data_IF_425803071219
#
_entry.id   IF_425803071219
#
_cell.length_a   1.000
_cell.length_b   1.000
_cell.length_c   1.000
_cell.angle_alpha   90.00
_cell.angle_beta   90.00
_cell.angle_gamma   90.00
#
_symmetry.space_group_name_H-M   'P 1'
#
loop_
_entity.id
_entity.type
_entity.pdbx_description
1 polymer ?
#
# COMPACT_ATOMS: atom_id res chain seq x y z
N UNK A 1 -7.46 0.96 24.37
CA UNK A 1 -6.54 1.87 23.41
C UNK A 1 -6.87 3.41 23.74
N UNK A 2 -8.59 3.93 24.01
CA UNK A 2 -9.04 4.95 23.71
C UNK A 2 -8.11 6.22 24.98
N UNK A 3 -7.11 5.47 25.94
CA UNK A 3 -6.00 6.42 26.65
C UNK A 3 -4.84 6.69 26.26
N UNK A 4 -4.45 5.81 24.93
CA UNK A 4 -3.71 5.78 24.45
C UNK A 4 -3.42 7.25 23.18
N UNK A 5 -5.03 7.03 22.84
CA UNK A 5 -5.38 8.03 21.39
C UNK A 5 -5.50 9.15 21.90
N UNK A 6 -5.91 9.35 23.57
CA UNK A 6 -5.84 10.80 24.11
C UNK A 6 -4.83 11.24 24.49
N UNK A 7 -3.76 10.15 25.15
CA UNK A 7 -2.42 10.74 25.47
C UNK A 7 -1.82 11.62 24.25
N UNK A 8 -1.53 10.79 22.93
CA UNK A 8 -1.38 11.49 22.21
C UNK A 8 -1.67 12.67 21.49
N UNK A 9 -3.05 12.45 21.42
CA UNK A 9 -3.89 13.92 20.82
C UNK A 9 -3.66 14.96 21.79
N UNK A 10 -3.66 14.91 23.20
CA UNK A 10 -3.01 15.74 23.82
C UNK A 10 -1.71 16.55 23.89
N UNK A 11 -0.66 15.48 24.37
CA UNK A 11 0.60 15.70 23.16
C UNK A 11 0.51 16.46 22.16
N UNK A 12 -0.23 16.45 21.26
CA UNK A 12 -0.04 17.27 20.14
C UNK A 12 -0.73 18.44 20.36
N UNK A 13 -1.93 18.68 21.32
CA UNK A 13 -2.34 19.82 21.27
C UNK A 13 -1.57 20.62 22.25
N UNK A 14 -0.67 20.13 23.40
CA UNK A 14 0.04 21.11 23.60
C UNK A 14 1.22 21.88 23.11
N UNK A 15 1.77 20.64 22.36
CA UNK A 15 2.80 21.28 21.06
C UNK A 15 2.32 22.14 19.89
N UNK A 16 0.87 22.11 19.63
CA UNK A 16 0.29 23.10 18.64
C UNK A 16 0.29 24.62 19.25
N UNK A 17 -0.53 24.42 20.73
CA UNK A 17 -0.44 25.98 21.44
C UNK A 17 0.59 26.52 21.57
N UNK A 18 1.91 25.92 21.33
CA UNK A 18 3.30 26.32 21.49
C UNK A 18 3.56 26.58 20.60
N UNK A 19 2.91 26.53 19.42
CA UNK A 19 3.41 27.21 18.01
C UNK A 19 4.27 25.77 17.50
N UNK A 20 4.59 24.91 17.64
CA UNK A 20 5.76 24.24 17.51
C UNK A 20 4.02 22.59 17.02
N UNK A 21 4.46 22.27 16.08
CA UNK A 21 4.16 21.07 15.02
C UNK A 21 4.88 19.91 15.73
N UNK A 22 5.33 19.25 16.20
CA UNK A 22 6.39 18.72 17.65
C UNK A 22 5.82 16.60 17.40
N UNK A 23 4.64 16.33 17.18
CA UNK A 23 3.96 15.10 17.32
C UNK A 23 2.79 14.48 16.62
N UNK A 24 2.55 14.08 15.75
CA UNK A 24 1.40 13.47 15.45
C UNK A 24 1.33 11.78 15.16
N UNK A 25 0.07 11.72 15.86
CA UNK A 25 -0.43 10.22 16.13
C UNK A 25 -1.46 9.80 14.91
N UNK A 26 -1.15 8.82 14.99
CA UNK A 26 -2.31 7.79 13.87
C UNK A 26 -2.44 6.54 14.25
N UNK A 27 -3.16 5.68 14.35
CA UNK A 27 -3.86 4.38 14.44
C UNK A 27 -5.12 3.95 14.23
N UNK A 28 -4.65 2.84 13.56
CA UNK A 28 -5.94 2.00 12.99
C UNK A 28 -5.55 0.37 13.37
N UNK A 29 -7.35 0.29 13.75
CA UNK A 29 -7.01 -1.06 14.80
C UNK A 29 -5.76 -1.36 15.62
N UNK A 30 -4.41 -2.02 15.42
CA UNK A 30 -3.50 -2.03 16.03
C UNK A 30 -2.35 -2.20 15.60
N UNK A 31 -2.18 -0.93 14.17
CA UNK A 31 -1.36 -0.45 13.88
C UNK A 31 -0.82 0.95 14.43
N UNK A 32 0.04 1.46 15.26
CA UNK A 32 0.22 2.94 15.10
C UNK A 32 1.37 3.28 14.86
N UNK A 33 1.24 4.81 14.43
CA UNK A 33 1.93 5.60 13.72
C UNK A 33 2.81 6.69 14.48
N UNK A 34 3.65 6.97 14.65
CA UNK A 34 3.68 8.34 15.63
C UNK A 34 4.97 8.76 14.94
N UNK A 35 4.54 9.75 14.56
CA UNK A 35 5.59 11.07 13.60
C UNK A 35 5.97 12.72 14.33
N UNK A 36 6.93 12.41 14.23
CA UNK A 36 8.12 13.20 15.22
C UNK A 36 8.88 14.52 14.29
N UNK A 37 8.77 15.42 15.11
CA UNK A 37 9.79 16.29 13.83
C UNK A 37 10.99 15.94 14.08
N UNK A 38 12.30 15.79 13.10
CA UNK A 38 13.17 15.21 13.18
C UNK A 38 14.67 16.28 13.53
N UNK A 39 14.04 17.26 14.36
CA UNK A 39 15.62 18.43 14.97
C UNK A 39 16.22 17.25 15.96
N UNK A 40 17.21 17.68 15.57
CA UNK A 40 18.21 16.87 16.69
C UNK A 40 18.01 17.27 18.29
N UNK A 41 17.89 18.42 18.46
CA UNK A 41 17.42 18.67 19.74
C UNK A 41 16.02 17.90 20.44
N UNK A 42 15.30 17.33 19.90
CA UNK A 42 14.27 16.76 19.86
C UNK A 42 13.92 14.98 20.29
N UNK A 43 15.45 14.70 20.19
CA UNK A 43 15.17 12.94 20.12
C UNK A 43 14.84 12.77 21.92
N UNK A 44 15.22 13.21 22.48
CA UNK A 44 14.51 13.09 23.81
C UNK A 44 13.06 12.39 23.53
N UNK A 45 12.13 13.53 22.58
CA UNK A 45 10.94 13.05 22.40
C UNK A 45 10.50 11.68 22.11
N UNK A 46 11.36 11.34 20.84
CA UNK A 46 11.45 9.57 20.56
C UNK A 46 11.73 8.93 21.64
N UNK A 47 12.21 9.05 23.06
CA UNK A 47 12.66 7.84 23.88
C UNK A 47 10.95 7.92 24.95
N UNK A 48 10.85 9.33 24.73
CA UNK A 48 9.52 9.44 25.84
C UNK A 48 8.63 9.05 25.21
N UNK A 49 8.15 9.31 23.88
CA UNK A 49 7.04 8.83 23.21
C UNK A 49 7.16 7.32 23.42
N UNK A 50 8.19 6.30 23.01
CA UNK A 50 8.45 4.93 23.36
C UNK A 50 8.54 4.62 24.87
N UNK A 51 8.64 5.20 25.65
CA UNK A 51 8.70 4.68 26.98
C UNK A 51 7.05 5.31 27.65
N UNK A 52 6.25 6.11 27.19
CA UNK A 52 4.61 6.47 27.50
C UNK A 52 3.90 5.39 26.41
N UNK A 53 3.88 5.09 25.45
CA UNK A 53 3.44 3.88 24.84
C UNK A 53 3.73 2.63 25.33
N UNK A 54 4.65 2.62 25.71
CA UNK A 54 4.64 1.05 26.75
C UNK A 54 4.18 1.39 27.86
N UNK A 55 4.40 2.18 28.69
CA UNK A 55 3.62 1.94 29.93
C UNK A 55 2.08 1.87 29.80
N UNK A 56 1.37 3.10 29.04
CA UNK A 56 0.07 2.60 28.59
C UNK A 56 -0.23 1.48 28.01
N UNK A 57 0.54 0.78 27.33
CA UNK A 57 0.37 -0.72 26.73
C UNK A 57 0.23 -1.94 28.18
N UNK A 58 1.27 -1.55 28.64
CA UNK A 58 1.44 -2.33 29.75
C UNK A 58 0.04 -2.19 31.06
N UNK A 59 0.08 -1.26 31.21
CA UNK A 59 -1.53 -0.70 31.94
C UNK A 59 -2.58 -1.43 31.58
N UNK A 60 -2.97 -1.72 30.20
CA UNK A 60 -3.63 -2.72 29.65
C UNK A 60 -3.45 -3.84 29.46
N UNK A 61 -2.10 -4.53 30.02
CA UNK A 61 -2.22 -6.09 29.48
C UNK A 61 -2.00 -6.78 28.22
N UNK A 62 -1.39 -5.44 27.26
CA UNK A 62 -1.30 -5.52 26.01
C UNK A 62 0.41 -5.60 26.06
N UNK A 63 1.06 -5.98 25.38
CA UNK A 63 2.59 -6.36 24.96
C UNK A 63 3.19 -5.81 23.58
N UNK A 64 3.94 -4.87 23.30
CA UNK A 64 4.24 -4.27 22.45
C UNK A 64 5.06 -5.35 21.23
N UNK A 65 4.77 -5.53 20.37
CA UNK A 65 5.83 -6.61 19.70
C UNK A 65 6.91 -5.77 19.04
N UNK A 66 8.22 -6.20 19.91
CA UNK A 66 9.87 -5.36 19.20
C UNK A 66 10.18 -5.86 18.28
N UNK A 67 9.68 -6.97 17.13
CA UNK A 67 10.62 -7.22 16.04
C UNK A 67 10.05 -6.32 15.28
N UNK A 68 8.48 -6.34 15.51
CA UNK A 68 7.44 -5.22 14.13
C UNK A 68 7.67 -3.96 14.51
N UNK A 69 7.95 -3.73 15.70
CA UNK A 69 8.27 -1.59 16.20
C UNK A 69 9.48 -1.11 15.75
N UNK A 70 9.31 -0.62 14.80
CA UNK A 70 10.09 0.18 14.26
C UNK A 70 10.70 1.69 14.15
N UNK A 71 11.81 2.32 14.67
CA UNK A 71 11.77 3.94 13.97
C UNK A 71 12.77 3.94 12.93
N UNK A 72 11.93 5.23 12.06
CA UNK A 72 12.71 5.28 10.53
C UNK A 72 12.99 6.18 10.64
N UNK A 73 13.87 7.05 10.44
CA UNK A 73 14.69 8.73 10.11
C UNK A 73 14.28 8.95 8.89
N UNK A 74 12.72 9.28 8.49
CA UNK A 74 12.22 9.56 6.87
C UNK A 74 13.19 10.96 6.30
N UNK A 75 13.68 11.86 7.42
CA UNK A 75 14.63 12.90 7.12
C UNK A 75 16.19 12.94 6.56
N UNK A 76 16.45 11.21 6.85
CA UNK A 76 17.49 10.25 6.27
C UNK A 76 17.59 9.58 5.09
N UNK A 77 15.96 9.75 4.12
CA UNK A 77 15.77 8.81 3.26
C UNK A 77 15.22 7.47 3.51
N UNK A 78 15.51 7.18 4.72
CA UNK A 78 14.34 5.91 5.17
C UNK A 78 12.97 5.55 4.78
N UNK A 79 12.40 4.24 4.40
CA UNK A 79 11.03 4.39 4.21
C UNK A 79 10.46 3.79 5.99
N UNK A 80 9.00 4.08 5.98
CA UNK A 80 8.24 3.08 6.98
C UNK A 80 6.71 2.43 5.88
N UNK A 81 6.58 1.81 6.85
CA UNK A 81 5.32 0.96 6.04
C UNK A 81 4.26 1.12 6.73
N UNK A 82 2.86 1.73 6.42
CA UNK A 82 2.00 1.71 7.10
C UNK A 82 0.83 1.23 6.16
N UNK A 83 -0.38 1.17 6.94
CA UNK A 83 -1.62 0.65 6.01
C UNK A 83 -1.44 -0.40 4.66
N UNK A 84 -0.18 -1.03 4.20
CA UNK A 84 -0.06 -1.46 3.22
C UNK A 84 0.72 -0.88 2.24
N UNK A 85 1.30 0.65 2.29
CA UNK A 85 1.67 1.14 1.75
C UNK A 85 2.88 1.55 2.78
N UNK A 86 3.84 1.78 1.72
CA UNK A 86 5.60 2.47 1.93
C UNK A 86 5.98 4.29 1.93
N UNK A 87 5.73 4.77 2.79
CA UNK A 87 6.17 6.41 3.29
C UNK A 87 7.39 6.48 2.66
N UNK A 88 8.01 6.88 1.75
CA UNK A 88 9.09 7.89 1.57
C UNK A 88 9.13 9.41 1.41
N UNK A 89 10.07 10.25 1.76
CA UNK A 89 10.45 11.73 1.46
C UNK A 89 11.71 11.50 0.28
N UNK A 90 11.00 12.32 -0.67
CA UNK A 90 11.79 12.16 -1.90
C UNK A 90 11.73 14.02 -2.62
N UNK A 91 12.78 14.16 -3.14
CA UNK A 91 12.27 15.37 -3.79
C UNK A 91 12.03 15.35 -5.41
N UNK A 92 11.27 15.94 -5.60
CA UNK A 92 10.31 16.16 -6.52
C UNK A 92 11.62 16.93 -7.59
N UNK A 93 11.23 16.67 -8.94
CA UNK A 93 11.72 17.27 -9.94
C UNK A 93 11.85 18.83 -10.42
N UNK A 94 11.21 19.39 -9.49
CA UNK A 94 10.74 20.88 -8.77
C UNK A 94 11.87 21.44 -7.72
N UNK A 95 12.45 20.70 -7.20
CA UNK A 95 13.70 20.85 -5.90
C UNK A 95 12.64 20.58 -4.71
N UNK A 96 11.13 20.86 -5.06
CA UNK A 96 10.69 20.33 -3.56
C UNK A 96 10.13 18.89 -3.15
N UNK A 97 10.75 19.01 -1.68
CA UNK A 97 10.23 17.63 -1.46
C UNK A 97 8.80 17.45 -0.86
N UNK A 98 8.51 16.08 -1.03
CA UNK A 98 7.51 15.35 -1.15
C UNK A 98 7.26 14.13 -0.26
N UNK A 99 5.91 13.83 -0.04
CA UNK A 99 6.08 12.43 0.65
C UNK A 99 5.52 11.31 -0.44
N UNK A 100 6.24 10.49 -1.67
CA UNK A 100 5.78 8.94 -2.25
C UNK A 100 5.68 8.68 -1.15
N UNK A 101 4.22 7.79 -1.24
CA UNK A 101 3.18 6.88 -1.45
C UNK A 101 3.14 6.01 -1.99
N UNK A 102 3.54 4.58 -1.80
CA UNK A 102 3.57 3.57 -2.81
C UNK A 102 3.30 1.94 -2.22
N UNK A 103 2.39 1.01 -2.93
CA UNK A 103 1.96 0.07 -2.70
C UNK A 103 3.33 -0.61 -1.96
N UNK A 104 3.50 -1.50 -0.89
CA UNK A 104 4.27 -2.18 -0.23
C UNK A 104 4.46 -3.56 -1.10
N UNK A 105 5.51 -3.85 -1.46
CA UNK A 105 6.07 -5.39 -2.71
C UNK A 105 5.58 -5.99 -2.02
N UNK A 106 5.58 -6.05 -0.72
CA UNK A 106 4.56 -7.64 -0.30
C UNK A 106 3.04 -8.06 -0.75
N UNK A 107 2.21 -6.53 -0.81
CA UNK A 107 0.90 -6.48 -1.40
C UNK A 107 0.88 -6.91 -2.91
N UNK A 108 1.67 -6.60 -3.73
CA UNK A 108 1.67 -6.66 -4.86
C UNK A 108 2.13 -8.37 -5.00
N UNK A 109 3.07 -8.84 -3.93
CA UNK A 109 3.43 -10.59 -4.40
C UNK A 109 2.13 -11.22 -4.42
N UNK A 110 1.13 -10.51 -2.67
CA UNK A 110 -0.23 -11.14 -2.52
C UNK A 110 -1.57 -11.05 -3.67
N UNK A 111 -1.76 -9.92 -3.85
CA UNK A 111 -2.71 -9.95 -5.24
C UNK A 111 -1.87 -10.92 -6.29
N UNK A 112 -0.96 -11.08 -7.04
CA UNK A 112 -0.40 -11.94 -7.84
C UNK A 112 -0.54 -13.61 -7.66
N UNK A 113 -0.04 -13.78 -6.29
CA UNK A 113 -0.41 -15.52 -5.45
C UNK A 113 -2.27 -15.43 -5.59
N UNK A 114 -2.64 -14.73 -5.15
CA UNK A 114 -3.88 -14.84 -4.79
C UNK A 114 -4.91 -14.72 -6.69
N UNK A 115 -4.58 -14.20 -7.85
CA UNK A 115 -5.16 -14.10 -8.54
C UNK A 115 -4.27 -15.33 -9.34
N UNK A 116 -3.00 -16.21 -8.99
CA UNK A 116 -2.79 -17.09 -9.58
C UNK A 116 -3.47 -18.40 -9.17
N UNK A 117 -3.48 -18.26 -7.53
CA UNK A 117 -4.09 -19.46 -6.89
C UNK A 117 -5.68 -19.60 -7.58
N UNK A 118 -6.55 -18.67 -7.68
CA UNK A 118 -8.07 -18.24 -8.36
C UNK A 118 -7.84 -18.90 -9.69
N UNK A 119 -6.97 -18.65 -10.70
CA UNK A 119 -6.74 -19.26 -11.72
C UNK A 119 -6.56 -20.44 -11.85
N UNK A 120 -5.68 -21.26 -10.75
CA UNK A 120 -5.60 -22.65 -10.66
C UNK A 120 -6.53 -22.96 -10.32
N UNK A 121 -7.57 -23.23 -9.55
CA UNK A 121 -8.41 -23.30 -8.61
C UNK A 121 -10.11 -23.53 -10.24
N UNK A 122 -10.28 -22.48 -10.40
CA UNK A 122 -10.96 -22.64 -11.43
C UNK A 122 -10.81 -22.75 -12.88
N UNK A 123 -9.50 -23.86 -12.62
CA UNK A 123 -8.82 -23.69 -14.20
C UNK A 123 -9.93 -24.72 -15.67
N UNK A 124 -11.31 -25.27 -14.88
CA UNK A 124 -12.08 -26.03 -15.48
C UNK A 124 -12.72 -25.23 -16.41
N UNK A 125 -13.01 -23.79 -15.72
CA UNK A 125 -14.27 -22.96 -16.53
C UNK A 125 -13.40 -22.14 -18.19
N UNK A 126 -14.85 -21.85 -18.23
CA UNK A 126 -14.34 -20.98 -19.74
C UNK A 126 -13.53 -19.79 -19.01
N UNK A 127 -12.79 -19.15 -20.23
CA UNK A 127 -12.25 -17.96 -20.04
C UNK A 127 -12.70 -16.79 -19.59
N UNK A 128 -13.85 -16.78 -19.29
CA UNK A 128 -15.10 -15.31 -19.11
C UNK A 128 -14.95 -15.83 -17.87
N UNK A 129 -15.92 -16.61 -17.43
CA UNK A 129 -15.82 -17.25 -16.15
C UNK A 129 -14.60 -16.92 -15.12
N UNK A 130 -13.18 -17.40 -15.59
CA UNK A 130 -12.39 -17.01 -14.77
C UNK A 130 -11.85 -15.76 -14.70
N UNK A 131 -11.77 -14.97 -15.80
CA UNK A 131 -12.06 -13.04 -15.99
C UNK A 131 -12.96 -12.80 -14.58
N UNK A 132 -13.79 -13.13 -14.81
CA UNK A 132 -15.29 -12.53 -13.35
C UNK A 132 -14.80 -13.46 -12.36
N UNK A 133 -14.12 -13.97 -11.47
CA UNK A 133 -14.02 -14.66 -10.60
C UNK A 133 -12.36 -13.66 -10.52
N UNK A 134 -11.69 -13.37 -11.24
CA UNK A 134 -10.24 -12.16 -11.40
C UNK A 134 -10.50 -11.13 -10.75
N UNK A 135 -11.66 -10.40 -11.31
CA UNK A 135 -11.89 -8.94 -11.73
C UNK A 135 -12.11 -8.33 -10.16
N UNK A 136 -12.78 -9.13 -9.49
CA UNK A 136 -12.93 -8.58 -7.59
C UNK A 136 -12.19 -8.41 -7.14
N UNK A 137 -11.16 -9.16 -7.42
CA UNK A 137 -9.77 -9.03 -6.79
C UNK A 137 -8.84 -8.35 -7.44
N UNK A 138 -9.04 -7.72 -8.70
CA UNK A 138 -8.50 -6.49 -9.38
C UNK A 138 -9.05 -5.45 -8.63
N UNK A 139 -10.43 -5.00 -8.82
CA UNK A 139 -10.84 -4.06 -8.24
C UNK A 139 -10.98 -4.12 -7.12
N UNK A 140 -11.22 -4.40 -6.20
CA UNK A 140 -10.71 -4.13 -4.77
C UNK A 140 -8.90 -4.08 -4.19
N UNK A 141 -8.40 -4.50 -5.14
CA UNK A 141 -6.90 -4.03 -4.59
C UNK A 141 -6.60 -2.69 -5.45
N UNK A 142 -6.96 -2.51 -6.64
CA UNK A 142 -6.38 -1.12 -7.10
C UNK A 142 -7.21 -0.31 -6.82
N UNK A 143 -8.39 -0.25 -5.94
CA UNK A 143 -9.55 0.55 -5.33
C UNK A 143 -8.86 1.05 -4.35
N UNK A 144 -8.11 0.47 -3.34
CA UNK A 144 -8.21 0.61 -2.12
C UNK A 144 -6.45 1.24 -2.52
N UNK A 145 -5.49 0.93 -3.51
CA UNK A 145 -4.08 1.35 -4.13
C UNK A 145 -4.01 2.73 -4.68
N UNK A 146 -5.47 3.14 -5.48
CA UNK A 146 -5.68 4.48 -6.18
C UNK A 146 -5.03 5.78 -6.14
N UNK A 147 -4.97 5.99 -4.19
CA UNK A 147 -4.81 6.85 -3.43
C UNK A 147 -3.56 7.20 -3.22
N UNK A 148 -2.14 6.48 -4.03
CA UNK A 148 -0.83 6.66 -3.40
C UNK A 148 -0.38 6.40 -4.92
N UNK A 149 1.14 6.84 -5.00
CA UNK A 149 1.78 6.94 -6.11
C UNK A 149 1.85 5.47 -6.76
N UNK A 150 1.11 4.98 -7.43
CA UNK A 150 0.62 3.22 -7.73
C UNK A 150 1.29 3.08 -9.14
N UNK A 151 1.40 4.19 -9.92
CA UNK A 151 1.14 3.63 -11.68
C UNK A 151 1.92 2.49 -11.77
N UNK A 152 3.00 2.62 -10.96
CA UNK A 152 4.46 1.86 -11.79
C UNK A 152 4.27 0.11 -10.97
N UNK A 153 3.09 -0.06 -9.63
CA UNK A 153 2.37 -0.88 -8.77
C UNK A 153 1.64 -1.62 -10.05
N UNK A 154 0.81 -0.69 -10.36
CA UNK A 154 -0.37 -1.14 -10.96
C UNK A 154 0.23 -1.78 -13.06
N UNK A 155 0.92 -0.96 -13.14
CA UNK A 155 1.52 -1.37 -14.47
C UNK A 155 2.11 -3.15 -14.33
N UNK A 156 2.91 -3.25 -13.11
CA UNK A 156 3.54 -4.52 -12.91
C UNK A 156 2.38 -5.04 -12.69
N UNK A 157 1.38 -5.15 -11.70
CA UNK A 157 0.20 -6.17 -11.88
C UNK A 157 -0.48 -6.64 -13.39
N UNK A 158 -0.66 -5.69 -14.04
CA UNK A 158 -1.84 -5.19 -15.38
C UNK A 158 -0.78 -6.36 -15.89
N UNK A 159 0.45 -6.32 -16.02
CA UNK A 159 1.43 -7.30 -17.56
C UNK A 159 1.62 -8.35 -16.19
N UNK A 160 1.95 -8.92 -15.34
CA UNK A 160 1.67 -10.00 -14.86
C UNK A 160 -0.05 -10.64 -15.39
N UNK A 161 -0.67 -9.84 -14.94
CA UNK A 161 -2.29 -10.50 -15.15
C UNK A 161 -2.39 -10.73 -16.52
N UNK A 162 -2.12 -10.11 -17.35
CA UNK A 162 -1.84 -10.58 -18.83
C UNK A 162 -1.42 -11.18 -19.23
N UNK A 163 -0.08 -11.03 -18.93
CA UNK A 163 0.93 -12.60 -19.19
C UNK A 163 0.50 -13.96 -18.79
N UNK A 164 0.37 -14.22 -17.41
CA UNK A 164 -1.03 -14.78 -17.02
C UNK A 164 -2.12 -15.61 -17.70
N UNK A 165 -2.32 -14.71 -17.89
CA UNK A 165 -4.22 -14.81 -19.04
C UNK A 165 -3.67 -15.42 -20.45
N UNK A 166 -2.60 -14.93 -20.84
CA UNK A 166 -1.89 -15.52 -22.46
C UNK A 166 -1.64 -16.69 -22.10
N UNK A 167 -0.77 -16.79 -21.51
CA UNK A 167 -0.03 -18.34 -20.97
C UNK A 167 -0.74 -19.51 -20.93
N UNK A 168 -2.08 -19.41 -20.25
CA UNK A 168 -3.45 -20.08 -20.07
C UNK A 168 -4.14 -20.46 -21.46
N UNK A 169 -4.08 -19.36 -22.57
CA UNK A 169 -4.74 -19.24 -23.40
C UNK A 169 -4.08 -20.49 -24.69
N UNK A 170 -2.76 -20.17 -24.41
CA UNK A 170 -2.09 -20.90 -25.23
C UNK A 170 -1.51 -22.46 -24.80
N UNK A 171 -1.59 -22.52 -23.55
CA UNK A 171 -2.23 -23.94 -22.93
C UNK A 171 -3.18 -24.60 -23.57
N UNK A 172 -4.29 -23.60 -23.51
CA UNK A 172 -5.51 -24.47 -24.03
C UNK A 172 -5.55 -24.76 -25.38
N UNK A 173 -4.91 -24.24 -25.84
CA UNK A 173 -5.02 -23.94 -27.37
C UNK A 173 -3.66 -25.14 -28.47
N UNK A 174 -3.17 -25.82 -27.30
CA UNK A 174 -1.89 -26.55 -27.60
C UNK A 174 -0.79 -25.77 -28.90
N UNK A 175 -1.28 -25.04 -29.16
CA UNK A 175 -0.13 -24.02 -30.15
C UNK A 175 1.01 -23.00 -29.31
N UNK A 176 2.07 -23.20 -29.41
CA UNK A 176 3.25 -22.74 -29.11
C UNK A 176 4.01 -21.90 -29.61
N UNK A 177 4.64 -21.04 -29.73
CA UNK A 177 5.36 -20.41 -30.24
C UNK A 177 6.10 -18.55 -30.14
N UNK A 178 7.25 -18.53 -30.47
CA UNK A 178 7.79 -17.33 -29.76
C UNK A 178 6.81 -15.98 -30.28
N UNK A 179 6.30 -15.20 -29.45
CA UNK A 179 5.69 -14.01 -29.58
C UNK A 179 3.70 -14.52 -30.08
N UNK A 180 3.36 -15.95 -30.23
CA UNK A 180 2.21 -16.05 -30.98
C UNK A 180 1.07 -15.82 -29.91
N UNK A 181 1.38 -15.81 -28.41
CA UNK A 181 -0.05 -15.30 -27.34
C UNK A 181 -0.35 -13.97 -27.60
N UNK A 182 1.09 -12.75 -27.97
CA UNK A 182 0.74 -11.84 -28.40
C UNK A 182 0.11 -11.34 -29.42
N UNK A 183 0.24 -11.88 -30.69
CA UNK A 183 0.15 -11.43 -31.98
C UNK A 183 -1.52 -12.39 -32.20
N UNK A 184 -2.25 -13.74 -31.10
CA UNK A 184 -3.30 -13.92 -31.39
C UNK A 184 -4.42 -13.79 -30.02
N UNK A 185 -3.61 -13.19 -28.84
CA UNK A 185 -4.40 -12.49 -27.85
C UNK A 185 -4.09 -11.44 -27.93
N UNK A 186 -5.06 -10.10 -28.42
CA UNK A 186 -4.21 -8.98 -28.15
C UNK A 186 -4.90 -8.79 -27.20
N UNK A 187 -4.22 -7.10 -26.52
CA UNK A 187 -4.77 -6.36 -25.58
C UNK A 187 -6.76 -6.32 -25.71
N UNK A 188 -7.01 -5.87 -26.76
CA UNK A 188 -8.16 -5.49 -27.23
C UNK A 188 -9.14 -6.68 -26.83
N UNK A 189 -8.32 -8.40 -27.26
CA UNK A 189 -9.04 -9.42 -27.12
C UNK A 189 -9.29 -9.12 -25.68
N UNK A 190 -8.52 -9.86 -24.79
CA UNK A 190 -8.50 -9.71 -22.98
C UNK A 190 -9.30 -8.81 -22.02
N UNK A 191 -9.16 -7.60 -22.77
CA UNK A 191 -10.12 -6.52 -22.62
C UNK A 191 -11.34 -6.29 -23.27
N UNK A 192 -11.68 -6.37 -23.68
CA UNK A 192 -12.97 -6.24 -24.43
C UNK A 192 -13.55 -7.15 -24.89
N UNK A 193 -13.14 -8.44 -25.80
CA UNK A 193 -14.19 -9.64 -25.83
C UNK A 193 -13.83 -10.53 -24.21
N UNK A 194 -13.05 -10.71 -23.51
CA UNK A 194 -13.08 -11.23 -22.32
C UNK A 194 -13.22 -11.01 -21.04
N UNK A 195 -13.28 -9.40 -21.20
CA UNK A 195 -13.30 -8.60 -20.01
C UNK A 195 -13.08 -8.37 -18.76
N UNK A 196 -11.36 -8.60 -19.03
CA UNK A 196 -10.49 -8.22 -17.82
C UNK A 196 -10.75 -6.63 -17.52
N UNK A 197 -10.58 -6.86 -16.12
CA UNK A 197 -10.82 -5.33 -15.67
C UNK A 197 -9.30 -3.68 -16.13
N UNK A 198 -9.60 -3.12 -16.33
CA UNK A 198 -8.59 -2.29 -16.61
C UNK A 198 -8.91 -1.08 -16.45
N UNK A 199 -9.21 -0.40 -15.70
CA UNK A 199 -9.59 0.94 -15.03
C UNK A 199 -8.12 1.33 -13.37
N UNK A 200 -6.92 0.93 -14.11
CA UNK A 200 -5.77 1.06 -12.91
C UNK A 200 -5.80 2.56 -12.93
N UNK A 201 -6.70 3.83 -12.71
CA UNK A 201 -6.48 5.43 -12.72
C UNK A 201 -6.02 5.43 -11.51
N UNK A 202 -5.16 6.56 -11.19
CA UNK A 202 -4.77 6.87 -9.84
C UNK A 202 -5.90 8.23 -9.69
N UNK A 203 -6.29 8.12 -8.49
CA UNK A 203 -6.93 9.45 -8.02
C UNK A 203 -6.63 9.98 -6.87
N UNK A 204 -5.62 11.41 -7.29
CA UNK A 204 -5.54 12.22 -6.94
C UNK A 204 -6.59 12.95 -5.59
N UNK A 205 -5.68 12.47 -4.01
CA UNK A 205 -6.36 13.18 -3.04
C UNK A 205 -6.06 14.58 -3.24
N UNK A 206 -7.41 15.11 -3.67
CA UNK A 206 -6.97 17.03 -3.32
C UNK A 206 -7.07 17.01 -1.41
N UNK A 207 -6.00 17.62 -1.46
CA UNK A 207 -5.36 18.06 0.14
C UNK A 207 -6.68 19.05 0.63
N UNK A 208 -7.34 17.97 1.68
CA UNK A 208 -8.37 18.44 2.55
C UNK A 208 -7.89 19.68 2.85
N UNK A 209 -8.31 20.99 2.20
CA UNK A 209 -8.64 22.00 2.97
C UNK A 209 -8.44 22.41 4.18
N UNK A 210 -7.37 22.12 4.56
CA UNK A 210 -6.83 22.98 6.37
C UNK A 210 -7.47 24.66 6.48
N UNK A 211 -8.80 24.56 6.54
CA UNK A 211 -9.52 25.97 6.95
C UNK A 211 -8.75 26.12 8.43
#
# INVERSE_FOLDING_TARGET
LTRIDKMFENARIQTQEKGYDEINYHRWADDIVILINPHPSKEWIVKRAKRRLSEELGKLQVNMNMEKTKTSYVHKGESFGYLGFDFRKVIGRNGKPFVLLTPKKKSQIKVRKKIKETIMKFRFLSMKEIIKKINPILVGWVNYYRVGHSSKAFSNVRDYVEKTIRRLLERRTRRRGRGFGWKKWSSQFIYGVLGLYWDYKIQHLQPLGIK
#
